data_IF_261835286469
#
_entry.id   IF_261835286469
#
_cell.length_a   1.000
_cell.length_b   1.000
_cell.length_c   1.000
_cell.angle_alpha   90.00
_cell.angle_beta   90.00
_cell.angle_gamma   90.00
#
_symmetry.space_group_name_H-M   'P 1'
#
loop_
_entity.id
_entity.type
_entity.pdbx_description
1 polymer ?
#
# COMPACT_ATOMS: atom_id res chain seq x y z
N UNK A 1 35.80 2.01 -28.35
CA UNK A 1 34.68 1.66 -27.19
C UNK A 1 33.61 1.96 -27.94
N UNK A 2 33.45 0.74 -28.64
CA UNK A 2 31.96 0.59 -28.61
C UNK A 2 31.27 -0.02 -27.67
N UNK A 3 29.73 0.95 -27.43
CA UNK A 3 28.59 0.34 -26.63
C UNK A 3 28.12 -0.79 -27.43
N UNK A 4 28.34 -2.56 -27.01
CA UNK A 4 27.20 -3.28 -27.36
C UNK A 4 25.87 -2.87 -26.29
N UNK A 5 25.59 -2.30 -27.27
CA UNK A 5 23.58 -2.26 -26.93
C UNK A 5 23.02 -3.78 -27.19
N UNK A 6 22.98 -4.57 -26.52
CA UNK A 6 22.22 -6.10 -27.10
C UNK A 6 21.06 -5.79 -25.96
N UNK A 7 20.45 -4.99 -26.14
CA UNK A 7 19.20 -4.76 -25.87
C UNK A 7 18.52 -6.22 -26.74
N UNK A 8 18.15 -7.63 -26.42
CA UNK A 8 17.44 -8.63 -26.15
C UNK A 8 15.94 -7.57 -26.23
N UNK A 9 15.16 -7.12 -26.99
CA UNK A 9 13.85 -7.33 -26.85
C UNK A 9 13.60 -8.62 -27.51
N UNK A 10 12.81 -8.95 -26.39
CA UNK A 10 12.08 -10.43 -26.39
C UNK A 10 11.02 -10.05 -27.00
N UNK A 11 10.77 -10.43 -27.97
CA UNK A 11 9.79 -10.13 -29.30
C UNK A 11 8.72 -10.89 -28.74
N UNK A 12 7.58 -10.66 -27.91
CA UNK A 12 6.73 -11.53 -27.84
C UNK A 12 5.55 -12.08 -28.57
N UNK A 13 5.65 -12.99 -28.83
CA UNK A 13 4.72 -14.19 -29.45
C UNK A 13 3.80 -13.34 -29.93
N UNK A 14 3.36 -13.02 -30.99
CA UNK A 14 2.05 -12.51 -31.60
C UNK A 14 0.66 -13.37 -31.40
N UNK A 15 0.23 -12.55 -30.03
CA UNK A 15 -1.46 -13.73 -29.52
C UNK A 15 -1.64 -14.31 -31.21
N UNK A 16 -2.24 -15.39 -30.64
CA UNK A 16 -3.01 -15.73 -31.57
C UNK A 16 -4.83 -15.80 -31.65
N UNK A 17 -5.00 -15.44 -32.96
CA UNK A 17 -6.62 -14.93 -33.44
C UNK A 17 -7.45 -15.69 -32.49
N UNK A 18 -7.80 -16.84 -31.64
CA UNK A 18 -8.38 -17.18 -30.41
C UNK A 18 -8.46 -16.40 -28.98
N UNK A 19 -6.36 -16.27 -28.97
CA UNK A 19 -6.26 -15.14 -27.59
C UNK A 19 -7.11 -13.80 -28.03
N UNK A 20 -7.02 -13.46 -29.07
CA UNK A 20 -7.50 -11.96 -29.39
C UNK A 20 -9.17 -11.86 -29.11
N UNK A 21 -9.89 -12.76 -29.73
CA UNK A 21 -11.11 -12.97 -29.50
C UNK A 21 -11.72 -13.15 -27.56
N UNK A 22 -10.94 -13.67 -27.09
CA UNK A 22 -10.87 -14.44 -25.44
C UNK A 22 -10.87 -12.91 -25.16
N UNK A 23 -9.58 -12.30 -25.14
CA UNK A 23 -8.85 -10.96 -24.71
C UNK A 23 -10.19 -9.84 -24.40
N UNK A 24 -10.60 -9.79 -26.27
CA UNK A 24 -11.88 -8.47 -26.23
C UNK A 24 -13.15 -8.78 -25.68
N UNK A 25 -13.41 -10.40 -25.30
CA UNK A 25 -14.82 -10.87 -24.17
C UNK A 25 -14.71 -10.63 -22.52
N UNK A 26 -12.85 -10.51 -22.47
CA UNK A 26 -12.62 -10.34 -21.02
C UNK A 26 -12.91 -8.66 -20.45
N UNK A 27 -12.34 -7.91 -21.79
CA UNK A 27 -12.12 -7.02 -21.66
C UNK A 27 -13.56 -5.66 -21.75
N UNK A 28 -14.97 -6.65 -22.59
CA UNK A 28 -16.31 -6.14 -22.32
C UNK A 28 -16.57 -6.75 -20.83
N UNK A 29 -16.28 -7.61 -20.44
CA UNK A 29 -17.06 -7.94 -19.27
C UNK A 29 -16.41 -6.90 -18.07
N UNK A 30 -14.81 -6.59 -18.21
CA UNK A 30 -14.28 -5.72 -17.10
C UNK A 30 -14.93 -4.48 -17.01
N UNK A 31 -15.31 -4.19 -18.44
CA UNK A 31 -15.87 -2.59 -18.71
C UNK A 31 -17.51 -2.56 -18.21
N UNK A 32 -18.07 -3.97 -18.48
CA UNK A 32 -19.36 -3.71 -17.71
C UNK A 32 -19.90 -3.64 -16.41
N UNK A 33 -18.69 -4.24 -15.84
CA UNK A 33 -18.61 -4.38 -13.99
C UNK A 33 -17.69 -3.43 -13.60
N UNK A 34 -17.19 -2.64 -14.12
CA UNK A 34 -16.60 -0.83 -14.09
C UNK A 34 -17.90 -0.04 -13.87
N UNK A 35 -19.13 0.05 -14.50
CA UNK A 35 -20.43 0.39 -15.05
C UNK A 35 -21.04 0.14 -13.75
N UNK A 36 -21.15 -1.22 -13.42
CA UNK A 36 -22.43 -1.34 -12.30
C UNK A 36 -21.13 -1.12 -10.49
N UNK A 37 -19.81 -0.92 -10.76
CA UNK A 37 -18.81 -0.41 -9.89
C UNK A 37 -19.37 1.01 -9.17
N UNK A 38 -19.18 1.88 -10.58
CA UNK A 38 -19.13 3.33 -10.26
C UNK A 38 -21.20 3.35 -10.15
N UNK A 39 -22.24 3.13 -10.84
CA UNK A 39 -23.46 2.65 -10.04
C UNK A 39 -23.36 2.46 -8.91
N UNK A 40 -22.74 1.48 -8.05
CA UNK A 40 -22.98 1.35 -6.38
C UNK A 40 -22.54 2.15 -5.82
N UNK A 41 -21.30 2.87 -6.41
CA UNK A 41 -20.61 4.13 -5.27
C UNK A 41 -21.39 5.15 -5.41
N UNK A 42 -22.21 5.63 -6.42
CA UNK A 42 -23.07 6.71 -6.39
C UNK A 42 -24.59 6.62 -5.76
N UNK A 43 -24.66 5.17 -5.19
CA UNK A 43 -26.22 5.20 -4.57
C UNK A 43 -26.25 5.52 -3.15
N UNK A 44 -26.54 6.32 -2.28
CA UNK A 44 -27.25 6.38 -1.04
C UNK A 44 -27.87 5.43 -0.97
N UNK A 45 -27.61 5.31 0.67
CA UNK A 45 -28.15 4.54 1.44
C UNK A 45 -28.23 4.79 2.67
N UNK A 46 -29.82 4.33 3.15
CA UNK A 46 -30.16 4.61 4.69
C UNK A 46 -29.70 3.83 5.26
N UNK A 47 -29.50 4.58 7.31
CA UNK A 47 -29.37 3.83 8.04
C UNK A 47 -29.69 2.30 7.86
N UNK A 48 -30.87 2.07 7.83
CA UNK A 48 -31.56 0.42 7.70
C UNK A 48 -30.50 -0.54 6.62
N UNK A 49 -30.61 0.24 5.41
CA UNK A 49 -29.95 -0.43 4.44
C UNK A 49 -28.39 -0.49 4.60
N UNK A 50 -27.81 0.19 5.71
CA UNK A 50 -26.41 0.15 5.71
C UNK A 50 -26.53 -1.41 6.39
N UNK A 51 -27.33 -1.81 7.84
CA UNK A 51 -27.45 -2.93 8.27
C UNK A 51 -28.15 -4.06 7.75
N UNK A 52 -28.16 -3.86 6.56
CA UNK A 52 -28.57 -5.14 5.38
C UNK A 52 -27.31 -5.94 5.11
N UNK A 53 -26.88 -7.74 5.19
CA UNK A 53 -26.47 -7.97 4.19
C UNK A 53 -26.20 -8.18 2.76
N UNK A 54 -27.26 -7.28 2.37
CA UNK A 54 -27.85 -7.11 0.77
C UNK A 54 -27.61 -5.39 0.19
N UNK A 55 -26.83 -4.53 1.40
CA UNK A 55 -26.02 -3.12 1.43
C UNK A 55 -25.63 -3.06 -0.06
N UNK A 56 -25.42 -2.02 -0.25
CA UNK A 56 -24.96 -1.97 -1.63
C UNK A 56 -23.56 -1.89 -1.91
N UNK A 57 -23.00 -1.75 -0.34
CA UNK A 57 -21.95 -1.56 -0.43
C UNK A 57 -21.32 -3.00 -0.55
N UNK A 58 -22.05 -3.55 0.23
CA UNK A 58 -21.39 -5.23 0.39
C UNK A 58 -21.52 -5.81 -0.97
N UNK A 59 -22.65 -5.34 -2.02
CA UNK A 59 -22.53 -5.64 -3.27
C UNK A 59 -21.88 -5.52 -4.10
N UNK A 60 -20.82 -4.13 -3.58
CA UNK A 60 -19.42 -3.54 -4.80
C UNK A 60 -18.66 -4.78 -4.04
N UNK A 61 -18.11 -4.91 -3.12
CA UNK A 61 -17.42 -5.38 -3.07
C UNK A 61 -17.33 -7.14 -3.31
N UNK A 62 -18.28 -7.89 -3.60
CA UNK A 62 -18.65 -8.84 -4.30
C UNK A 62 -18.07 -8.70 -6.01
N UNK A 63 -18.51 -7.61 -6.10
CA UNK A 63 -18.32 -7.12 -7.81
C UNK A 63 -17.31 -6.70 -8.00
N UNK A 64 -16.17 -5.71 -6.97
CA UNK A 64 -14.79 -5.69 -7.22
C UNK A 64 -13.84 -7.29 -7.02
N UNK A 65 -14.28 -8.28 -6.55
CA UNK A 65 -13.56 -9.08 -6.21
C UNK A 65 -13.90 -10.07 -7.53
N UNK A 66 -14.81 -9.92 -8.35
CA UNK A 66 -14.63 -10.42 -9.73
C UNK A 66 -14.31 -10.01 -10.54
N UNK A 67 -14.03 -8.74 -10.90
CA UNK A 67 -13.46 -7.57 -11.54
C UNK A 67 -12.11 -8.35 -11.16
N UNK A 68 -11.97 -8.14 -10.10
CA UNK A 68 -9.79 -8.26 -10.02
C UNK A 68 -9.56 -9.68 -10.02
N UNK A 69 -10.52 -10.67 -9.96
CA UNK A 69 -10.66 -12.10 -10.99
C UNK A 69 -9.83 -12.22 -12.41
N UNK A 70 -11.05 -11.77 -12.95
CA UNK A 70 -11.16 -11.17 -14.49
C UNK A 70 -9.74 -10.19 -14.77
N UNK A 71 -9.52 -9.94 -14.21
CA UNK A 71 -8.78 -8.62 -13.91
C UNK A 71 -7.03 -9.64 -14.21
N UNK A 72 -7.06 -10.59 -13.40
CA UNK A 72 -5.61 -11.00 -13.09
C UNK A 72 -5.98 -12.44 -14.52
N UNK A 73 -6.96 -12.76 -14.72
CA UNK A 73 -6.76 -13.76 -15.90
C UNK A 73 -6.10 -13.13 -17.22
N UNK A 74 -6.80 -11.12 -17.15
CA UNK A 74 -6.83 -10.24 -18.45
C UNK A 74 -5.21 -10.58 -18.25
N UNK A 75 -4.18 -10.13 -17.42
CA UNK A 75 -2.99 -9.64 -17.21
C UNK A 75 -2.36 -10.69 -17.37
N UNK A 76 -2.62 -12.04 -17.11
CA UNK A 76 -2.00 -12.97 -17.17
C UNK A 76 -1.75 -13.55 -18.72
N UNK A 77 -3.15 -12.98 -19.31
CA UNK A 77 -3.01 -13.88 -20.83
C UNK A 77 -2.25 -12.90 -21.88
N UNK A 78 -2.09 -11.39 -21.11
CA UNK A 78 -1.29 -10.11 -21.64
C UNK A 78 0.24 -9.75 -21.14
N UNK A 79 0.45 -9.70 -20.26
CA UNK A 79 1.20 -9.42 -19.51
C UNK A 79 2.01 -10.10 -18.33
N UNK A 80 2.34 -11.14 -18.19
CA UNK A 80 2.77 -11.84 -16.66
C UNK A 80 3.73 -11.26 -15.62
N UNK A 81 4.54 -10.67 -16.54
CA UNK A 81 5.59 -10.06 -15.50
C UNK A 81 5.78 -9.33 -14.71
N UNK A 82 4.46 -8.40 -14.54
CA UNK A 82 4.46 -6.83 -14.10
C UNK A 82 4.19 -7.11 -12.07
N UNK A 83 5.17 -6.52 -11.69
CA UNK A 83 4.89 -6.93 -10.49
C UNK A 83 3.68 -5.24 -10.05
N UNK A 84 2.80 -5.74 -8.82
CA UNK A 84 1.72 -4.49 -9.03
C UNK A 84 1.86 -4.12 -7.72
N UNK A 85 3.13 -4.50 -6.93
CA UNK A 85 3.15 -4.12 -5.48
C UNK A 85 4.60 -3.13 -5.20
N UNK A 86 4.82 -2.18 -6.01
CA UNK A 86 5.60 -0.95 -6.07
C UNK A 86 6.34 -0.60 -4.46
N UNK A 87 5.37 -0.99 -3.31
CA UNK A 87 5.96 -0.60 -2.33
C UNK A 87 6.97 -1.28 -1.64
N UNK A 88 7.45 -2.36 -1.13
CA UNK A 88 8.52 -3.12 -1.22
C UNK A 88 9.70 -3.17 -2.36
N UNK A 89 9.36 -3.38 -3.12
CA UNK A 89 10.58 -3.09 -4.49
C UNK A 89 11.31 -1.47 -4.60
N UNK A 90 13.03 -1.69 -4.79
CA UNK A 90 13.35 -0.62 -5.08
C UNK A 90 13.59 0.25 -3.56
N UNK A 91 13.73 -0.27 -2.70
CA UNK A 91 13.81 0.46 -1.92
C UNK A 91 15.40 0.80 -1.80
N UNK A 92 15.89 2.36 -1.47
CA UNK A 92 17.09 2.53 -1.28
C UNK A 92 17.44 2.23 0.00
N UNK A 93 18.69 1.47 0.81
CA UNK A 93 19.12 1.40 1.73
C UNK A 93 20.40 2.14 1.76
N UNK A 94 21.02 2.81 2.20
CA UNK A 94 22.24 3.69 2.47
C UNK A 94 23.03 3.40 4.05
N UNK A 95 22.15 3.49 4.52
CA UNK A 95 22.53 3.62 6.20
C UNK A 95 23.80 2.77 6.60
N UNK A 96 23.89 1.52 6.00
CA UNK A 96 25.39 0.72 6.33
C UNK A 96 26.05 1.06 5.03
N UNK A 97 27.04 1.15 6.00
CA UNK A 97 28.25 1.18 4.91
C UNK A 97 29.09 -0.48 4.30
N UNK A 98 28.26 -1.31 4.53
CA UNK A 98 28.68 -2.81 3.77
C UNK A 98 27.31 -2.90 3.03
N UNK A 99 27.74 -3.03 1.97
CA UNK A 99 26.60 -2.74 0.39
C UNK A 99 25.51 -4.26 0.74
N UNK A 100 27.07 -5.26 1.44
CA UNK A 100 25.80 -6.61 1.57
C UNK A 100 24.66 -6.73 2.61
N UNK A 101 24.95 -5.51 3.48
CA UNK A 101 23.73 -6.14 4.39
C UNK A 101 22.35 -5.10 4.00
N UNK A 102 23.07 -3.85 2.87
CA UNK A 102 21.77 -3.34 2.36
C UNK A 102 21.25 -4.20 1.18
N UNK A 103 21.90 -4.90 0.45
CA UNK A 103 21.37 -5.84 -0.35
C UNK A 103 20.44 -6.87 0.01
N UNK A 104 21.13 -7.99 1.10
CA UNK A 104 20.81 -8.37 1.81
C UNK A 104 18.92 -8.08 2.24
N UNK A 105 18.84 -7.22 3.01
CA UNK A 105 17.76 -6.05 3.63
C UNK A 105 16.68 -5.96 2.48
N UNK A 106 17.33 -5.53 1.52
CA UNK A 106 16.35 -5.05 -0.10
C UNK A 106 15.48 -6.44 -0.52
N UNK A 107 16.63 -7.46 -0.47
CA UNK A 107 16.01 -8.75 -1.21
C UNK A 107 14.66 -9.29 -0.06
N UNK A 108 15.08 -9.24 0.97
CA UNK A 108 14.25 -9.65 2.48
C UNK A 108 13.02 -8.63 2.20
N UNK A 109 13.17 -7.42 2.39
CA UNK A 109 11.58 -6.69 2.35
C UNK A 109 10.65 -7.45 0.41
N UNK A 110 11.42 -7.26 -0.26
CA UNK A 110 10.98 -7.68 -1.89
C UNK A 110 10.82 -8.81 -1.63
N UNK A 111 10.95 -9.90 -0.89
CA UNK A 111 10.44 -11.47 -0.96
C UNK A 111 9.22 -11.38 -0.01
N UNK A 112 9.32 -10.32 1.14
CA UNK A 112 8.34 -10.96 2.18
C UNK A 112 6.97 -9.48 1.98
N UNK A 113 7.41 -8.97 1.32
CA UNK A 113 6.12 -7.74 0.96
C UNK A 113 5.43 -7.69 2.17
N UNK A 114 5.89 -7.55 3.57
CA UNK A 114 5.24 -6.87 4.74
C UNK A 114 5.79 -5.95 5.16
N UNK A 115 5.70 -4.98 6.28
CA UNK A 115 6.44 -4.45 6.90
C UNK A 115 7.37 -4.87 8.27
N UNK A 116 7.94 -4.90 8.13
CA UNK A 116 9.37 -5.47 9.11
C UNK A 116 9.63 -5.53 10.21
N UNK A 117 9.82 -6.11 11.38
CA UNK A 117 10.17 -5.90 12.71
C UNK A 117 11.57 -5.68 12.83
N UNK A 118 11.60 -5.11 13.87
CA UNK A 118 12.95 -4.57 14.04
C UNK A 118 14.07 -5.94 14.50
N UNK A 119 13.35 -6.75 15.34
CA UNK A 119 14.14 -7.90 15.19
C UNK A 119 14.84 -8.86 14.61
N UNK A 120 14.03 -8.64 13.03
CA UNK A 120 14.01 -9.24 12.09
C UNK A 120 15.02 -8.66 11.01
N UNK A 121 15.54 -7.49 11.15
CA UNK A 121 16.70 -6.51 10.36
C UNK A 121 17.65 -6.51 11.40
N UNK A 122 17.65 -6.67 12.81
CA UNK A 122 18.59 -6.75 13.57
C UNK A 122 19.29 -8.55 13.07
N UNK A 123 18.28 -9.67 13.31
CA UNK A 123 18.40 -10.64 12.74
C UNK A 123 19.49 -10.94 11.35
N UNK A 124 19.24 -10.03 10.60
CA UNK A 124 19.61 -10.49 9.19
C UNK A 124 21.43 -9.27 9.48
N UNK A 125 21.25 -8.32 10.12
CA UNK A 125 22.55 -7.54 10.27
C UNK A 125 23.49 -8.47 11.05
N UNK A 126 23.10 -9.42 12.14
CA UNK A 126 23.66 -10.26 12.41
C UNK A 126 24.39 -11.16 11.56
N UNK A 127 23.46 -12.01 11.18
CA UNK A 127 23.69 -13.36 10.49
C UNK A 127 24.99 -12.43 9.16
N UNK A 128 24.51 -11.37 8.77
CA UNK A 128 25.91 -11.01 7.51
C UNK A 128 27.12 -10.45 8.09
N UNK A 129 27.42 -9.78 9.01
CA UNK A 129 28.07 -9.88 10.29
C UNK A 129 29.27 -11.05 10.54
N UNK A 130 28.25 -12.01 10.83
CA UNK A 130 29.23 -13.04 10.60
C UNK A 130 29.46 -13.87 9.50
N UNK A 131 28.71 -13.89 8.52
CA UNK A 131 28.84 -14.30 7.29
C UNK A 131 30.48 -13.93 6.33
N UNK A 132 30.17 -12.39 6.69
CA UNK A 132 31.29 -11.48 5.82
C UNK A 132 32.36 -11.04 6.33
N UNK A 133 32.56 -12.23 8.05
CA UNK A 133 33.19 -11.33 8.71
C UNK A 133 33.81 -9.90 8.90
N UNK A 134 32.77 -9.30 9.17
CA UNK A 134 32.87 -7.79 9.30
C UNK A 134 33.30 -7.37 10.88
N UNK A 135 33.56 -8.56 11.47
CA UNK A 135 34.15 -7.92 12.92
C UNK A 135 32.95 -7.12 13.90
N UNK A 136 31.97 -6.88 13.63
CA UNK A 136 31.22 -6.33 14.26
C UNK A 136 31.10 -6.47 15.75
N UNK A 137 31.37 -5.65 16.83
CA UNK A 137 30.89 -5.57 17.76
C UNK A 137 28.80 -5.78 17.69
N UNK A 138 28.30 -6.09 18.95
CA UNK A 138 27.05 -6.39 19.00
C UNK A 138 26.56 -4.70 19.36
N UNK A 139 27.70 -4.05 20.21
CA UNK A 139 26.15 -2.48 20.32
C UNK A 139 26.77 -1.49 18.85
N UNK A 140 27.89 -2.51 17.89
CA UNK A 140 27.58 -1.95 16.44
C UNK A 140 26.63 -2.53 15.69
N UNK A 141 25.94 -3.99 15.94
CA UNK A 141 25.34 -4.33 14.98
C UNK A 141 23.66 -3.82 15.84
N UNK A 142 23.69 -3.38 16.90
CA UNK A 142 22.58 -2.49 17.58
C UNK A 142 22.20 -1.24 17.27
N UNK A 143 23.37 -0.48 16.98
CA UNK A 143 23.19 0.61 16.19
C UNK A 143 22.69 0.96 15.20
N UNK A 144 23.26 0.04 14.08
CA UNK A 144 23.60 0.03 12.65
C UNK A 144 22.06 -0.47 12.48
N UNK A 145 21.27 -1.69 13.36
CA UNK A 145 19.89 -2.48 13.02
C UNK A 145 18.76 -0.89 13.06
N UNK A 146 19.29 -0.13 14.27
CA UNK A 146 18.17 0.72 14.02
C UNK A 146 18.33 1.76 13.31
N UNK A 147 19.23 2.12 13.02
CA UNK A 147 19.48 3.20 11.85
C UNK A 147 19.00 2.71 10.67
N UNK A 148 19.01 1.35 10.22
CA UNK A 148 18.63 0.71 9.11
C UNK A 148 17.17 0.59 9.14
N UNK A 149 16.92 0.29 10.13
CA UNK A 149 15.41 0.21 10.70
C UNK A 149 14.39 1.51 10.45
N UNK A 150 15.05 2.14 10.87
CA UNK A 150 14.70 3.71 10.85
C UNK A 150 14.56 4.25 9.50
N UNK A 151 15.49 3.80 8.72
CA UNK A 151 15.32 4.60 7.26
C UNK A 151 14.38 3.67 6.64
N UNK A 152 14.12 2.70 6.84
CA UNK A 152 13.30 1.57 5.94
C UNK A 152 11.77 1.84 6.07
N UNK A 153 11.74 2.14 7.11
CA UNK A 153 9.99 2.53 8.14
C UNK A 153 9.94 3.97 7.86
N UNK A 154 10.85 4.75 7.60
CA UNK A 154 10.63 6.02 7.25
C UNK A 154 9.84 6.05 6.12
N UNK A 155 10.67 5.58 4.90
CA UNK A 155 10.87 5.08 3.04
C UNK A 155 9.14 4.22 3.19
N UNK A 156 9.27 3.12 3.43
CA UNK A 156 7.55 2.21 3.37
C UNK A 156 6.43 3.23 3.89
N UNK A 157 6.39 3.66 5.30
CA UNK A 157 5.62 4.60 5.67
C UNK A 157 4.82 5.43 4.54
N UNK A 158 5.82 6.30 3.88
CA UNK A 158 5.89 7.13 2.92
C UNK A 158 5.34 6.72 1.81
N UNK A 159 5.63 6.06 1.39
CA UNK A 159 5.51 4.82 0.14
C UNK A 159 3.43 4.51 0.09
N UNK A 160 3.44 3.79 1.13
CA UNK A 160 2.15 3.50 1.97
C UNK A 160 1.32 4.51 1.69
N UNK A 161 1.96 6.04 2.44
CA UNK A 161 0.65 7.04 2.50
C UNK A 161 0.70 7.90 0.78
N UNK A 162 1.50 7.72 -0.01
CA UNK A 162 1.62 7.94 -1.25
C UNK A 162 0.59 7.66 -2.42
N UNK A 163 0.94 6.18 -2.00
CA UNK A 163 -0.13 4.75 -2.76
C UNK A 163 -1.54 5.47 -2.39
N UNK A 164 -1.70 5.27 -1.25
CA UNK A 164 -3.35 5.26 -0.43
C UNK A 164 -3.61 6.99 -1.00
N UNK A 165 -3.08 8.06 -0.99
CA UNK A 165 -3.14 9.16 -1.80
C UNK A 165 -3.88 9.04 -3.49
N UNK A 166 -2.27 8.23 -4.05
CA UNK A 166 -2.69 8.05 -5.12
C UNK A 166 -3.96 7.26 -5.85
N UNK A 167 -4.11 6.26 -5.21
CA UNK A 167 -5.75 5.17 -5.42
C UNK A 167 -7.24 6.20 -5.01
N UNK A 168 -6.68 6.65 -4.10
CA UNK A 168 -8.11 7.08 -3.36
C UNK A 168 -8.30 8.86 -4.31
N UNK A 169 -7.46 9.42 -5.20
CA UNK A 169 -7.60 9.94 -6.05
C UNK A 169 -7.95 9.37 -7.21
N UNK A 170 -7.98 8.27 -7.01
CA UNK A 170 -8.22 7.17 -8.70
C UNK A 170 -10.06 7.07 -8.26
N UNK A 171 -10.42 6.78 -7.17
CA UNK A 171 -11.65 6.30 -6.38
C UNK A 171 -12.80 7.73 -6.57
N UNK A 172 -12.41 8.15 -6.11
CA UNK A 172 -13.21 9.76 -6.12
C UNK A 172 -13.06 10.17 -7.53
N UNK A 173 -14.58 10.50 -8.13
CA UNK A 173 -14.71 11.42 -9.48
C UNK A 173 -13.50 12.66 -9.45
N UNK A 174 -12.63 12.36 -10.46
CA UNK A 174 -11.23 13.33 -10.08
C UNK A 174 -11.89 14.64 -10.56
N UNK A 175 -13.30 14.59 -10.64
CA UNK A 175 -13.50 16.07 -11.02
C UNK A 175 -13.56 17.00 -9.70
N UNK A 176 -13.58 16.18 -8.70
CA UNK A 176 -14.23 16.73 -7.26
C UNK A 176 -12.85 17.36 -6.66
N UNK A 177 -11.57 17.12 -6.60
CA UNK A 177 -10.58 17.68 -6.39
C UNK A 177 -10.04 18.26 -7.04
N UNK A 178 -9.90 18.36 -8.49
CA UNK A 178 -9.13 19.36 -9.20
C UNK A 178 -9.54 20.67 -9.26
N UNK A 179 -10.82 21.22 -8.71
CA UNK A 179 -11.39 22.24 -8.90
C UNK A 179 -12.45 22.66 -7.88
N UNK A 180 -12.34 21.84 -6.35
CA UNK A 180 -13.51 22.15 -5.34
C UNK A 180 -12.42 23.06 -4.46
N UNK A 181 -13.19 24.26 -4.36
CA UNK A 181 -12.38 25.05 -3.08
C UNK A 181 -13.33 24.38 -2.12
N UNK A 182 -12.60 24.62 -0.98
CA UNK A 182 -13.20 24.51 0.50
C UNK A 182 -14.51 24.98 1.23
N UNK A 183 -15.46 24.83 1.41
CA UNK A 183 -16.73 25.62 1.51
C UNK A 183 -16.61 26.52 2.84
N UNK A 184 -15.16 25.48 3.99
CA UNK A 184 -15.32 26.06 4.99
C UNK A 184 -14.06 27.39 4.94
N UNK A 185 -13.71 27.25 3.72
CA UNK A 185 -12.36 28.24 3.59
C UNK A 185 -13.19 29.74 3.48
N UNK A 186 -14.77 29.89 2.47
CA UNK A 186 -15.34 30.30 3.02
C UNK A 186 -16.46 31.05 3.83
N UNK A 187 -16.84 30.27 5.01
CA UNK A 187 -17.81 30.13 5.50
C UNK A 187 -17.15 29.90 6.87
N UNK A 188 -17.34 30.89 7.26
CA UNK A 188 -16.67 31.17 9.24
C UNK A 188 -17.55 30.38 10.18
N UNK A 189 -18.72 30.29 9.82
CA UNK A 189 -19.76 29.16 10.96
C UNK A 189 -19.01 28.18 10.79
N UNK A 190 -19.42 27.18 9.61
CA UNK A 190 -18.83 25.55 9.46
C UNK A 190 -17.11 25.75 9.73
N UNK A 191 -16.74 26.50 9.61
CA UNK A 191 -15.15 26.12 10.01
C UNK A 191 -15.00 26.39 11.65
N UNK A 192 -15.81 27.37 12.52
CA UNK A 192 -15.81 27.07 13.83
C UNK A 192 -16.41 26.07 14.17
N UNK A 193 -17.69 25.22 13.76
CA UNK A 193 -17.57 23.66 13.89
C UNK A 193 -16.93 22.70 13.62
N UNK A 194 -16.21 22.56 12.56
CA UNK A 194 -15.35 22.23 12.06
C UNK A 194 -13.92 21.64 12.91
N UNK A 195 -13.51 23.21 13.20
CA UNK A 195 -12.96 23.41 14.85
C UNK A 195 -12.87 22.73 15.65
N UNK A 196 -14.15 22.79 16.67
CA UNK A 196 -14.88 22.38 17.47
C UNK A 196 -14.55 20.89 17.78
N UNK A 197 -15.24 20.25 16.50
CA UNK A 197 -15.31 18.69 16.18
C UNK A 197 -13.94 18.62 16.19
N UNK A 198 -12.95 18.81 16.05
CA UNK A 198 -11.03 18.31 15.33
C UNK A 198 -11.07 18.26 16.63
N UNK A 199 -10.83 19.06 17.68
CA UNK A 199 -10.69 19.52 19.13
C UNK A 199 -11.04 18.44 19.96
N UNK A 200 -12.55 18.00 19.86
CA UNK A 200 -13.58 17.05 20.77
C UNK A 200 -12.81 15.80 20.41
N UNK A 201 -12.90 15.17 18.96
CA UNK A 201 -12.29 14.04 18.47
C UNK A 201 -10.80 13.88 18.61
N UNK A 202 -9.79 14.89 18.76
CA UNK A 202 -8.42 14.89 19.34
C UNK A 202 -8.64 13.94 21.03
N UNK A 203 -8.90 14.65 21.71
CA UNK A 203 -9.17 14.13 23.17
C UNK A 203 -9.72 12.96 23.07
N UNK A 204 -11.14 12.82 22.35
CA UNK A 204 -11.59 11.32 22.57
C UNK A 204 -10.63 10.32 22.00
N UNK A 205 -9.67 10.56 20.79
CA UNK A 205 -8.69 9.58 20.70
C UNK A 205 -7.39 9.61 21.20
N UNK A 206 -7.23 10.30 22.32
CA UNK A 206 -6.25 10.40 23.32
C UNK A 206 -6.75 9.59 24.29
N UNK A 207 -8.16 9.91 25.01
CA UNK A 207 -8.51 9.03 25.97
C UNK A 207 -8.65 7.48 25.66
N UNK A 208 -9.14 7.14 24.10
CA UNK A 208 -9.47 5.99 24.16
C UNK A 208 -8.12 4.87 24.34
N UNK A 209 -6.92 6.03 24.19
CA UNK A 209 -5.70 5.01 23.84
C UNK A 209 -5.44 5.55 25.13
N UNK A 210 -5.54 6.54 26.27
CA UNK A 210 -5.09 6.34 27.75
C UNK A 210 -5.81 5.30 28.60
N UNK A 211 -6.95 5.01 27.98
CA UNK A 211 -8.22 3.91 28.85
C UNK A 211 -7.57 2.52 28.60
N UNK A 212 -7.08 2.22 27.14
CA UNK A 212 -6.46 0.68 26.81
C UNK A 212 -4.60 0.86 27.63
N UNK A 213 -4.45 2.10 27.90
CA UNK A 213 -2.70 2.33 28.30
C UNK A 213 -2.97 1.80 29.65
N UNK A 214 -4.04 1.97 31.08
CA UNK A 214 -4.19 1.99 31.73
C UNK A 214 -4.68 0.13 32.35
N UNK A 215 -5.50 -0.01 31.32
CA UNK A 215 -6.20 -1.79 31.43
C UNK A 215 -5.10 -2.43 31.18
N UNK A 216 -4.18 -2.21 30.13
CA UNK A 216 -2.84 -3.02 30.03
C UNK A 216 -1.53 -2.84 31.15
N UNK A 217 -1.71 -1.88 32.20
CA UNK A 217 -0.88 -1.37 33.10
C UNK A 217 -1.72 -2.26 34.56
N UNK A 218 -2.82 -2.54 34.43
CA UNK A 218 -3.46 -3.11 35.48
C UNK A 218 -3.59 -4.46 35.50
N UNK A 219 -3.39 -5.29 33.86
CA UNK A 219 -2.86 -6.92 33.98
C UNK A 219 -1.55 -7.07 33.80
N UNK A 220 -0.68 -5.96 33.70
CA UNK A 220 0.85 -6.25 34.50
C UNK A 220 1.25 -6.04 35.80
N UNK A 221 0.40 -5.46 36.37
CA UNK A 221 0.58 -5.26 37.95
C UNK A 221 0.30 -6.49 38.57
N UNK A 222 -0.42 -7.43 38.05
CA UNK A 222 -1.36 -8.56 38.16
C UNK A 222 -0.47 -9.99 38.69
#
# INVERSE_FOLDING_TARGET
MELNSDDDFIEADSPKHDDTVRLGKLENQLQQLEKIILKYNECEMTVEEMDSDQSYYIKQDLIIKKYMELWKQYRNATQPNINNSKLFHNLIITKSKENQINNKIKFYLSKKQRFPDYSEIRKIVNKCSNKFQLNMTQSMIDFESVEIFSEICKQLKTRRQNDLKENIQLLTNKKFFLSYEDPADSEAELNAKLSKIINEQKKQVENIISEFSRKCQEEIDK
#
